data_IF_950077543641
#
_entry.id   IF_950077543641
#
_cell.length_a   1.000
_cell.length_b   1.000
_cell.length_c   1.000
_cell.angle_alpha   90.00
_cell.angle_beta   90.00
_cell.angle_gamma   90.00
#
_symmetry.space_group_name_H-M   'P 1'
#
loop_
_entity.id
_entity.type
_entity.pdbx_description
1 polymer ?
#
# COMPACT_ATOMS: atom_id res chain seq x y z
N UNK A 1 2.54 -8.30 8.45
CA UNK A 1 3.47 -8.08 7.35
C UNK A 1 2.60 -7.76 6.39
N UNK A 2 2.48 -7.23 5.14
CA UNK A 2 1.42 -7.21 4.33
C UNK A 2 2.21 -7.93 2.81
N UNK A 3 1.15 -8.08 1.75
CA UNK A 3 2.44 -8.85 0.60
C UNK A 3 1.49 -7.53 -0.48
N UNK A 4 2.03 -6.76 -1.27
CA UNK A 4 2.48 -5.66 -2.24
C UNK A 4 3.02 -6.23 -3.81
N UNK A 5 2.20 -5.52 -4.54
CA UNK A 5 2.97 -5.75 -6.00
C UNK A 5 2.69 -4.98 -6.74
N UNK A 6 3.21 -3.98 -7.89
CA UNK A 6 2.74 -3.29 -8.71
C UNK A 6 1.84 -3.92 -9.82
N UNK A 7 1.18 -2.73 -9.95
CA UNK A 7 0.23 -3.40 -10.75
C UNK A 7 0.56 -4.49 -12.26
N UNK A 8 1.84 -4.24 -12.95
CA UNK A 8 2.38 -4.78 -13.83
C UNK A 8 3.31 -6.16 -13.62
N UNK A 9 3.22 -6.08 -12.51
CA UNK A 9 4.17 -7.10 -11.80
C UNK A 9 3.21 -8.42 -11.26
N UNK A 10 3.61 -9.66 -11.23
CA UNK A 10 3.13 -11.25 -10.68
C UNK A 10 3.18 -11.51 -9.50
N UNK A 11 4.57 -10.84 -9.12
CA UNK A 11 5.45 -11.47 -7.68
C UNK A 11 5.02 -10.15 -6.75
N UNK A 12 4.58 -10.92 -5.75
CA UNK A 12 4.59 -10.08 -4.26
C UNK A 12 5.95 -9.50 -3.81
N UNK A 13 5.71 -8.28 -2.85
CA UNK A 13 6.88 -8.01 -2.14
C UNK A 13 6.76 -7.86 -1.07
N UNK A 14 7.20 -8.73 0.23
CA UNK A 14 6.59 -8.56 1.47
C UNK A 14 7.26 -6.93 1.97
N UNK A 15 5.94 -6.40 2.64
CA UNK A 15 5.90 -5.12 3.26
C UNK A 15 5.58 -5.27 4.57
N UNK A 16 6.94 -4.76 5.46
CA UNK A 16 7.08 -4.77 6.77
C UNK A 16 6.25 -3.31 7.39
N UNK A 17 5.16 -3.25 7.77
CA UNK A 17 5.20 -1.99 8.76
C UNK A 17 5.19 -1.65 10.22
N UNK A 18 6.19 -2.04 10.57
CA UNK A 18 6.64 -1.57 11.90
C UNK A 18 7.11 -0.11 12.23
N UNK A 19 6.98 -0.02 13.02
CA UNK A 19 5.67 -0.02 13.99
C UNK A 19 4.19 -0.07 13.05
N UNK A 20 2.87 -0.52 13.27
CA UNK A 20 1.53 -0.36 12.10
C UNK A 20 1.05 0.79 12.64
N UNK A 21 1.60 1.85 12.06
CA UNK A 21 1.26 3.65 11.92
C UNK A 21 2.14 4.43 10.44
N UNK A 22 1.54 5.43 10.33
CA UNK A 22 1.92 5.74 8.57
C UNK A 22 3.59 6.16 8.77
N UNK A 23 4.48 6.47 9.77
CA UNK A 23 5.67 6.39 10.12
C UNK A 23 6.18 5.22 9.47
N UNK A 24 5.90 3.88 10.03
CA UNK A 24 6.09 2.13 9.97
C UNK A 24 6.01 2.40 8.47
N UNK A 25 4.60 2.49 8.21
CA UNK A 25 4.44 2.17 6.51
C UNK A 25 5.31 3.64 5.52
N UNK A 26 5.77 4.45 5.62
CA UNK A 26 6.76 5.47 5.15
C UNK A 26 8.14 4.56 5.02
N UNK A 27 8.70 4.42 5.86
CA UNK A 27 9.93 3.86 6.18
C UNK A 27 10.02 2.45 5.27
N UNK A 28 8.81 1.76 5.17
CA UNK A 28 8.58 0.13 4.58
C UNK A 28 8.42 1.02 3.24
N UNK A 29 8.03 1.52 2.82
CA UNK A 29 7.96 1.71 1.43
C UNK A 29 9.62 2.42 1.18
N UNK A 30 9.54 3.18 1.64
CA UNK A 30 11.43 4.05 1.30
C UNK A 30 12.48 2.84 1.27
N UNK A 31 12.14 1.83 1.96
CA UNK A 31 13.44 0.84 2.27
C UNK A 31 12.77 -0.24 0.59
N UNK A 32 11.63 -0.69 0.46
CA UNK A 32 11.57 -1.60 -0.76
C UNK A 32 11.46 -0.93 -1.89
N UNK A 33 10.64 0.44 -2.23
CA UNK A 33 10.85 0.73 -3.25
C UNK A 33 11.58 2.43 -3.56
N UNK A 34 12.69 2.55 -2.85
CA UNK A 34 14.04 3.73 -3.01
C UNK A 34 13.09 4.94 -2.93
N UNK A 35 12.00 5.52 -2.14
CA UNK A 35 11.48 6.65 -2.62
C UNK A 35 11.54 7.56 -1.29
N UNK A 36 11.90 8.57 -1.34
CA UNK A 36 12.60 9.80 -0.69
C UNK A 36 11.22 10.01 -0.18
N UNK A 37 11.72 9.73 1.66
CA UNK A 37 10.32 9.84 2.67
C UNK A 37 9.91 11.38 2.71
N UNK A 38 10.48 12.24 2.62
CA UNK A 38 10.32 13.68 2.53
C UNK A 38 9.35 14.15 1.72
N UNK A 39 9.35 13.41 0.30
CA UNK A 39 8.54 13.38 -1.11
C UNK A 39 7.22 12.61 -0.66
N UNK A 40 7.35 12.01 -0.03
CA UNK A 40 5.66 11.44 0.46
C UNK A 40 4.67 11.91 0.62
N UNK A 41 3.79 13.14 0.16
CA UNK A 41 3.15 13.78 -0.09
C UNK A 41 1.37 13.39 0.45
N UNK A 42 1.33 11.96 0.69
CA UNK A 42 0.13 11.70 1.16
C UNK A 42 -0.34 9.88 1.14
N UNK A 43 -0.65 9.32 1.90
CA UNK A 43 -0.66 7.75 1.91
C UNK A 43 -2.33 7.19 2.09
N UNK A 44 -2.62 6.95 0.88
CA UNK A 44 -4.21 6.28 0.49
C UNK A 44 -4.51 4.76 0.39
N UNK A 45 -5.84 4.83 0.84
CA UNK A 45 -6.54 2.87 0.58
C UNK A 45 -7.29 3.47 -0.87
N UNK A 46 -7.70 2.52 -1.32
CA UNK A 46 -8.95 2.31 -2.43
C UNK A 46 -9.52 1.01 -2.13
N UNK A 47 -10.11 0.86 -1.70
CA UNK A 47 -11.06 -0.35 -1.35
C UNK A 47 -11.58 -0.80 -2.62
N UNK A 48 -12.31 -1.87 -2.28
CA UNK A 48 -12.87 -3.22 -3.14
C UNK A 48 -14.07 -2.02 -3.81
N UNK A 49 -14.80 -1.04 -3.18
CA UNK A 49 -16.11 -0.73 -3.31
C UNK A 49 -15.44 0.46 -4.21
N UNK A 50 -13.98 1.29 -4.77
CA UNK A 50 -14.02 1.88 -5.44
C UNK A 50 -13.61 3.60 -4.67
N UNK A 51 -13.68 3.33 -3.50
CA UNK A 51 -13.33 4.47 -2.91
C UNK A 51 -12.28 4.61 -2.25
N UNK A 52 -11.43 5.67 -2.05
CA UNK A 52 -10.50 5.69 -2.00
C UNK A 52 -10.32 6.94 -0.63
N UNK A 53 -9.37 6.69 0.13
CA UNK A 53 -9.64 7.26 1.71
C UNK A 53 -8.29 7.61 1.86
N UNK A 54 -7.79 8.46 2.65
CA UNK A 54 -6.28 9.04 3.25
C UNK A 54 -6.54 7.93 4.48
N UNK A 55 -4.95 7.43 4.44
CA UNK A 55 -4.45 6.38 5.91
C UNK A 55 -4.92 7.28 7.16
N UNK A 56 -4.90 6.80 7.96
CA UNK A 56 -4.88 7.52 9.65
C UNK A 56 -3.82 6.09 9.82
N UNK A 57 -3.09 6.28 11.26
CA UNK A 57 -2.68 5.09 12.00
C UNK A 57 -3.52 4.06 12.33
N UNK A 58 -4.87 4.04 12.90
CA UNK A 58 -5.88 3.34 13.01
C UNK A 58 -5.99 2.66 12.28
N UNK A 59 -6.34 3.06 11.41
CA UNK A 59 -6.46 1.93 10.09
C UNK A 59 -5.21 1.13 9.73
N UNK A 60 -4.17 0.94 9.95
CA UNK A 60 -3.03 0.29 9.63
C UNK A 60 -2.65 -0.75 10.91
N UNK A 61 -3.56 -0.74 11.79
CA UNK A 61 -3.82 -2.01 12.79
C UNK A 61 -4.56 -2.45 12.53
N UNK A 62 -5.06 -2.16 11.92
CA UNK A 62 -6.66 -3.39 10.93
C UNK A 62 -6.10 -4.23 9.71
N UNK A 63 -4.79 -3.55 9.18
CA UNK A 63 -4.04 -5.15 8.55
C UNK A 63 -3.95 -6.29 8.81
N UNK A 64 -4.57 -7.14 8.13
CA UNK A 64 -3.89 -8.90 8.79
C UNK A 64 -2.73 -8.64 8.25
N UNK A 65 -2.20 -10.25 8.93
CA UNK A 65 -0.83 -10.80 8.04
C UNK A 65 -0.82 -11.38 7.09
N UNK A 66 -0.66 -10.97 5.94
CA UNK A 66 -0.42 -11.69 4.53
C UNK A 66 -2.04 -11.12 3.73
N UNK A 67 -2.19 -10.22 4.00
CA UNK A 67 -3.23 -9.06 3.62
C UNK A 67 -2.76 -8.73 2.00
N UNK A 68 -3.30 -8.90 0.72
CA UNK A 68 -2.52 -8.50 -0.22
C UNK A 68 -2.84 -7.02 -1.06
N UNK A 69 -2.33 -6.35 -1.45
CA UNK A 69 -2.24 -5.22 -1.99
C UNK A 69 -2.03 -5.11 -3.49
N UNK A 70 -2.47 -4.05 -4.54
CA UNK A 70 -1.58 -3.93 -5.31
C UNK A 70 -0.63 -2.77 -4.42
N UNK A 71 0.25 -2.06 -5.13
CA UNK A 71 0.70 -0.70 -4.11
C UNK A 71 0.60 0.32 -5.84
N UNK A 72 0.75 1.18 -5.60
CA UNK A 72 0.90 2.55 -6.58
C UNK A 72 1.60 3.38 -6.33
N UNK A 73 2.44 4.00 -6.88
CA UNK A 73 3.04 4.91 -6.25
C UNK A 73 3.22 6.27 -7.37
N UNK A 74 2.66 7.19 -7.42
CA UNK A 74 2.65 7.87 -8.37
C UNK A 74 2.94 9.60 -8.02
N UNK A 75 3.29 10.20 -8.79
CA UNK A 75 3.41 11.63 -8.56
C UNK A 75 1.96 12.36 -7.81
N UNK A 76 2.30 13.14 -7.32
CA UNK A 76 1.27 14.27 -6.57
C UNK A 76 0.74 15.19 -7.56
N UNK A 77 -0.21 15.35 -8.03
CA UNK A 77 -1.24 16.17 -9.07
C UNK A 77 -0.70 17.59 -8.97
N UNK A 78 -0.29 18.35 -7.63
CA UNK A 78 -0.50 19.53 -6.80
C UNK A 78 1.18 19.54 -7.27
N UNK A 79 2.08 18.94 -6.80
CA UNK A 79 3.71 19.11 -6.74
C UNK A 79 4.19 17.51 -7.22
N UNK A 80 4.58 17.81 -8.70
CA UNK A 80 5.50 16.32 -9.33
C UNK A 80 6.52 16.26 -9.05
N UNK A 81 7.32 17.16 -7.86
CA UNK A 81 8.63 16.72 -7.22
C UNK A 81 8.29 15.39 -5.95
N UNK A 82 6.62 15.79 -5.63
CA UNK A 82 6.17 14.74 -4.83
C UNK A 82 5.57 13.66 -4.76
N UNK A 83 5.29 12.45 -4.39
CA UNK A 83 4.72 11.65 -5.01
C UNK A 83 3.35 10.97 -3.90
N UNK A 84 2.59 10.51 -4.21
CA UNK A 84 1.53 9.76 -2.98
C UNK A 84 1.52 8.32 -3.44
N UNK A 85 1.25 7.50 -2.00
CA UNK A 85 1.32 5.79 -2.24
C UNK A 85 0.20 5.48 -2.12
N UNK A 86 -0.84 4.88 -2.79
CA UNK A 86 -1.68 4.11 -2.53
C UNK A 86 -1.77 2.50 -2.47
N UNK A 87 -2.49 2.06 -1.25
CA UNK A 87 -2.99 0.57 -1.64
C UNK A 87 -4.28 0.47 -1.73
N UNK A 88 -4.33 -0.51 -3.06
CA UNK A 88 -5.49 -1.19 -3.79
C UNK A 88 -5.89 -2.52 -3.33
N UNK A 89 -6.58 -2.54 -2.27
CA UNK A 89 -7.48 -3.81 -2.17
C UNK A 89 -7.80 -4.46 -3.36
N UNK A 90 -7.25 -5.71 -3.22
CA UNK A 90 -7.83 -6.41 -4.64
C UNK A 90 -9.46 -7.64 -3.77
N UNK A 91 -10.00 -7.56 -5.20
CA UNK A 91 -10.88 -8.14 -4.05
C UNK A 91 -11.00 -9.81 -3.89
N UNK A 92 -11.62 -10.33 -3.21
CA UNK A 92 -11.42 -11.09 -2.87
C UNK A 92 -11.13 -12.73 -4.11
N UNK A 93 -9.82 -13.23 -4.43
CA UNK A 93 -9.73 -14.48 -5.18
C UNK A 93 -10.71 -15.42 -4.50
N UNK A 94 -12.03 -15.39 -5.19
CA UNK A 94 -12.67 -16.97 -5.13
C UNK A 94 -11.40 -18.19 -5.22
N UNK A 95 -10.76 -18.76 -4.42
CA UNK A 95 -9.92 -20.04 -4.21
C UNK A 95 -10.98 -20.79 -4.38
N UNK A 96 -11.58 -21.40 -5.63
CA UNK A 96 -12.23 -22.55 -5.72
C UNK A 96 -11.50 -23.25 -5.11
N UNK A 97 -11.40 -23.84 -4.09
CA UNK A 97 -11.48 -25.19 -3.18
C UNK A 97 -11.91 -26.10 -4.28
N UNK A 98 -10.93 -26.74 -5.44
CA UNK A 98 -11.67 -27.79 -5.99
C UNK A 98 -10.97 -28.73 -5.37
N UNK A 99 -12.51 -29.92 -4.43
CA UNK A 99 -12.47 -30.36 -3.90
C UNK A 99 -11.81 -31.85 -4.56
#
# INVERSE_FOLDING_TARGET
MLYVRKRDEQIYTPLHIIPPSLTGFIQAVVEKFGVESDKISGLFKQCTKGVTVKLDDDMLKHYCNEDTFIIDIEQAQDDPSCCTVTLIELPPTHFSQAT
#
